data_IF_699055588695
#
_entry.id   IF_699055588695
#
_cell.length_a   1.000
_cell.length_b   1.000
_cell.length_c   1.000
_cell.angle_alpha   90.00
_cell.angle_beta   90.00
_cell.angle_gamma   90.00
#
_symmetry.space_group_name_H-M   'P 1'
#
loop_
_entity.id
_entity.type
_entity.pdbx_description
1 polymer ?
#
# COMPACT_ATOMS: atom_id res chain seq x y z
N UNK A 1 31.48 -20.38 13.08
CA UNK A 1 31.27 -19.22 12.51
C UNK A 1 30.87 -17.83 13.47
N UNK A 2 31.52 -16.83 13.47
CA UNK A 2 30.85 -15.73 14.15
C UNK A 2 29.68 -15.04 13.18
N UNK A 3 28.46 -14.85 14.09
CA UNK A 3 27.53 -14.46 13.18
C UNK A 3 27.68 -12.82 12.88
N UNK A 4 26.98 -12.66 11.59
CA UNK A 4 27.15 -11.61 11.12
C UNK A 4 26.66 -10.77 12.01
N UNK A 5 26.97 -9.33 12.34
CA UNK A 5 26.30 -8.35 13.23
C UNK A 5 24.91 -7.95 12.43
N UNK A 6 23.84 -8.27 12.85
CA UNK A 6 22.44 -7.23 12.06
C UNK A 6 22.87 -5.87 11.26
N UNK A 7 21.71 -5.32 10.71
CA UNK A 7 21.76 -4.00 10.44
C UNK A 7 22.13 -3.81 9.07
N UNK A 8 21.83 -2.48 8.49
CA UNK A 8 21.98 -2.06 7.20
C UNK A 8 24.00 -2.31 7.17
N UNK A 9 24.45 -2.58 6.47
CA UNK A 9 25.96 -2.78 6.08
C UNK A 9 26.78 -2.39 4.76
N UNK A 10 27.18 -1.50 4.38
CA UNK A 10 27.66 -1.07 2.95
C UNK A 10 28.48 -2.20 2.24
N UNK A 11 28.02 -3.15 1.19
CA UNK A 11 29.12 -3.87 0.11
C UNK A 11 29.92 -2.79 -0.60
N UNK A 12 31.14 -3.25 -0.51
CA UNK A 12 31.52 -2.28 -1.64
C UNK A 12 32.74 -3.51 -2.50
N UNK A 13 32.70 -2.89 -3.86
CA UNK A 13 33.43 -3.45 -4.48
C UNK A 13 34.04 -2.59 -5.84
N UNK A 14 35.56 -2.08 -5.68
CA UNK A 14 36.38 -1.82 -6.28
C UNK A 14 35.42 0.27 -5.20
N UNK A 15 35.16 1.06 -6.13
CA UNK A 15 34.66 2.34 -5.92
C UNK A 15 33.19 2.13 -5.92
N UNK A 16 32.57 1.11 -6.19
CA UNK A 16 31.18 1.05 -6.26
C UNK A 16 30.62 0.42 -4.57
N UNK A 17 29.42 1.08 -4.12
CA UNK A 17 28.84 0.72 -3.01
C UNK A 17 27.66 0.50 -3.28
N UNK A 18 26.99 -0.65 -2.22
CA UNK A 18 25.71 -0.77 -2.47
C UNK A 18 25.14 -1.32 -0.61
N UNK A 19 24.15 -0.93 -0.19
CA UNK A 19 23.49 -1.26 0.71
C UNK A 19 23.11 -3.17 0.81
N UNK A 20 23.77 -3.84 1.77
CA UNK A 20 23.03 -4.83 1.96
C UNK A 20 22.49 -4.94 3.68
N UNK A 21 21.09 -5.40 3.56
CA UNK A 21 20.41 -5.78 4.98
C UNK A 21 20.84 -7.34 5.71
N UNK A 22 21.67 -7.39 6.82
CA UNK A 22 21.85 -8.30 7.20
C UNK A 22 21.07 -8.86 8.34
N UNK A 23 19.79 -9.67 8.19
CA UNK A 23 19.04 -9.84 9.28
C UNK A 23 18.43 -11.69 9.44
N UNK A 24 17.82 -11.32 10.73
CA UNK A 24 17.79 -12.57 10.58
C UNK A 24 16.33 -13.32 10.82
N UNK A 25 15.18 -12.02 11.08
CA UNK A 25 13.64 -12.66 11.00
C UNK A 25 13.10 -10.80 10.90
N UNK A 26 11.59 -10.76 9.92
CA UNK A 26 11.15 -9.73 10.23
C UNK A 26 10.11 -9.49 10.81
N UNK A 27 9.88 -8.34 11.72
CA UNK A 27 9.84 -7.87 12.83
C UNK A 27 8.32 -7.33 12.45
N UNK A 28 8.62 -6.60 11.37
CA UNK A 28 6.54 -5.91 10.83
C UNK A 28 7.14 -5.71 9.55
N UNK A 29 6.35 -5.38 8.70
CA UNK A 29 5.80 -4.74 7.56
C UNK A 29 4.98 -3.37 7.62
N UNK A 30 5.39 -2.86 6.80
CA UNK A 30 4.61 -1.25 6.40
C UNK A 30 4.07 -1.24 4.29
N UNK A 31 3.56 -0.67 4.64
CA UNK A 31 2.82 -0.66 2.99
C UNK A 31 3.66 0.69 2.59
N UNK A 32 4.30 0.40 1.69
CA UNK A 32 5.01 2.11 0.61
C UNK A 32 3.82 1.95 -0.53
N UNK A 33 3.54 3.41 -0.95
CA UNK A 33 3.39 4.48 -0.17
C UNK A 33 2.46 3.85 1.27
N UNK A 34 2.48 4.56 2.24
CA UNK A 34 1.99 4.83 3.34
C UNK A 34 0.51 5.68 2.92
N UNK A 35 0.19 6.99 1.97
CA UNK A 35 -0.82 7.17 1.55
C UNK A 35 -0.58 7.03 0.01
N UNK A 36 -1.89 6.79 -0.26
CA UNK A 36 -1.97 6.88 -1.80
C UNK A 36 -3.84 7.25 -2.41
N UNK A 37 -3.75 7.77 -3.67
CA UNK A 37 -4.87 8.03 -4.26
C UNK A 37 -4.84 7.67 -5.99
N UNK A 38 -5.66 6.82 -6.28
CA UNK A 38 -6.48 6.03 -7.11
C UNK A 38 -7.29 7.24 -7.88
N UNK A 39 -7.44 7.20 -9.07
CA UNK A 39 -8.38 8.01 -9.55
C UNK A 39 -9.27 6.90 -10.82
N UNK A 40 -10.38 7.05 -11.00
CA UNK A 40 -11.70 6.61 -12.06
C UNK A 40 -11.15 7.14 -12.71
N UNK A 41 -10.99 6.80 -14.22
CA UNK A 41 -11.26 7.80 -14.99
C UNK A 41 -12.56 8.26 -14.93
N UNK A 42 -12.67 8.86 -16.27
CA UNK A 42 -13.90 9.35 -16.86
C UNK A 42 -13.96 9.88 -18.11
N UNK A 43 -15.13 10.92 -18.53
CA UNK A 43 -15.01 11.74 -19.43
C UNK A 43 -15.00 11.17 -20.98
N UNK A 44 -15.20 10.08 -20.98
CA UNK A 44 -15.68 9.03 -22.23
C UNK A 44 -14.07 8.89 -22.61
N UNK A 45 -13.20 8.72 -21.79
CA UNK A 45 -11.84 8.49 -21.64
C UNK A 45 -10.68 9.27 -21.76
N UNK A 46 -11.07 10.47 -21.83
CA UNK A 46 -10.52 11.93 -21.70
C UNK A 46 -9.63 11.93 -20.18
N UNK A 47 -9.73 11.29 -19.46
CA UNK A 47 -9.33 11.11 -18.13
C UNK A 47 -8.89 10.00 -17.69
N UNK A 48 -7.48 9.69 -18.19
CA UNK A 48 -7.11 8.48 -17.67
C UNK A 48 -7.36 7.69 -16.31
N UNK A 49 -7.48 6.38 -16.04
CA UNK A 49 -7.44 5.49 -14.48
C UNK A 49 -6.17 6.01 -14.16
N UNK A 50 -6.20 5.85 -12.73
CA UNK A 50 -4.65 6.32 -12.15
C UNK A 50 -5.22 5.05 -11.11
N UNK A 51 -4.24 3.95 -11.49
CA UNK A 51 -3.89 2.42 -10.06
C UNK A 51 -3.38 2.98 -9.23
N UNK A 52 -4.07 2.03 -8.14
CA UNK A 52 -2.74 2.14 -6.63
C UNK A 52 -1.65 1.12 -7.16
N UNK A 53 -0.34 1.58 -6.35
CA UNK A 53 0.63 0.54 -6.75
C UNK A 53 1.18 0.87 -5.46
N UNK A 54 1.56 -0.65 -4.62
CA UNK A 54 2.07 -0.94 -3.44
C UNK A 54 3.26 -1.65 -3.62
N UNK A 55 4.04 -1.70 -2.29
CA UNK A 55 4.69 -2.61 -1.96
C UNK A 55 4.85 -2.80 -0.55
N UNK A 56 5.12 -4.16 -0.56
CA UNK A 56 5.58 -4.43 1.45
C UNK A 56 6.88 -4.51 1.79
N UNK A 57 6.94 -3.63 2.58
CA UNK A 57 8.46 -3.50 3.12
C UNK A 57 8.48 -3.55 4.64
N UNK A 58 9.88 -4.58 4.28
CA UNK A 58 10.11 -5.57 5.91
C UNK A 58 10.92 -4.75 6.11
N UNK A 59 10.98 -4.27 7.99
CA UNK A 59 11.16 -4.40 8.88
C UNK A 59 11.84 -5.09 9.79
N UNK A 60 12.96 -4.65 10.49
CA UNK A 60 13.60 -4.95 12.05
C UNK A 60 13.63 -3.83 12.97
N UNK A 61 13.08 -4.51 14.19
CA UNK A 61 13.25 -3.58 15.44
C UNK A 61 14.65 -3.44 15.21
N UNK A 62 15.25 -2.19 16.01
CA UNK A 62 16.34 -2.14 16.51
C UNK A 62 16.56 -2.74 17.74
N UNK A 63 17.86 -2.04 18.26
CA UNK A 63 18.45 -2.65 19.69
C UNK A 63 17.65 -3.13 20.63
N UNK A 64 16.72 -1.78 20.78
CA UNK A 64 15.30 -1.70 21.83
C UNK A 64 14.11 -2.32 21.56
N UNK A 65 14.32 -3.47 20.71
CA UNK A 65 13.30 -4.55 19.84
C UNK A 65 11.80 -3.99 20.42
N UNK A 66 11.72 -2.55 20.45
CA UNK A 66 10.32 -1.42 19.89
C UNK A 66 10.07 -1.44 18.61
N UNK A 67 8.85 -1.26 17.83
CA UNK A 67 8.16 -1.00 16.97
C UNK A 67 8.60 0.59 16.90
N UNK A 68 8.65 1.09 15.83
CA UNK A 68 8.81 2.50 15.70
C UNK A 68 9.29 3.64 16.15
N UNK A 69 10.22 3.05 15.98
CA UNK A 69 11.27 4.17 17.03
C UNK A 69 12.65 4.53 16.02
N UNK A 70 13.39 5.17 16.41
CA UNK A 70 15.00 5.80 15.43
C UNK A 70 15.85 4.54 14.90
N UNK A 71 15.88 3.33 15.88
CA UNK A 71 16.64 2.05 15.55
C UNK A 71 16.34 1.20 14.64
N UNK A 72 15.06 1.42 14.22
CA UNK A 72 14.19 0.46 13.23
C UNK A 72 14.84 0.61 12.02
N UNK A 73 14.92 -0.43 11.18
CA UNK A 73 15.96 -0.11 9.76
C UNK A 73 14.84 -1.35 8.66
N UNK A 74 14.61 -0.34 7.50
CA UNK A 74 13.81 -1.16 6.30
C UNK A 74 14.85 -2.37 5.63
N UNK A 75 14.50 -3.63 5.91
CA UNK A 75 14.92 -4.68 4.94
C UNK A 75 15.00 -4.87 4.09
N UNK A 76 14.05 -4.75 3.21
CA UNK A 76 13.38 -4.14 2.12
C UNK A 76 12.34 -4.67 1.45
N UNK A 77 11.99 -4.58 0.26
CA UNK A 77 10.76 -4.75 -0.50
C UNK A 77 10.75 -6.61 -0.44
N UNK A 78 9.42 -7.26 -0.15
CA UNK A 78 9.29 -8.58 0.29
C UNK A 78 7.81 -8.81 -0.48
N UNK A 79 7.95 -9.79 -1.19
CA UNK A 79 6.26 -10.38 -1.17
C UNK A 79 5.30 -10.87 -0.45
N UNK A 80 4.52 -10.39 -1.13
CA UNK A 80 3.10 -10.40 0.37
C UNK A 80 1.63 -10.57 -1.07
N UNK A 81 0.66 -11.25 -0.17
CA UNK A 81 -0.24 -11.09 -0.69
C UNK A 81 -0.84 -9.71 -0.22
N UNK A 82 -2.11 -9.23 -1.33
CA UNK A 82 -2.69 -8.49 -0.83
C UNK A 82 -4.41 -8.16 -1.03
N UNK A 83 -4.69 -7.73 -0.13
CA UNK A 83 -6.47 -6.94 -0.28
C UNK A 83 -6.63 -5.87 0.33
N UNK A 84 -7.94 -5.56 0.41
CA UNK A 84 -8.18 -4.16 0.61
C UNK A 84 -9.50 -4.45 2.23
N UNK A 85 -9.46 -3.78 2.52
CA UNK A 85 -10.29 -3.16 3.56
C UNK A 85 -11.01 -2.15 3.82
N UNK A 86 -12.23 -1.31 4.30
CA UNK A 86 -12.38 -0.38 4.62
C UNK A 86 -11.69 0.40 5.06
N UNK A 87 -11.41 1.56 5.75
CA UNK A 87 -10.88 2.48 6.23
C UNK A 87 -11.70 2.78 7.62
N UNK A 88 -12.79 3.23 7.17
CA UNK A 88 -12.68 2.92 8.77
C UNK A 88 -14.88 2.74 8.72
N UNK A 89 -15.74 3.15 9.57
CA UNK A 89 -16.69 1.83 9.53
C UNK A 89 -18.05 3.23 8.51
N UNK A 90 -17.84 4.62 7.94
CA UNK A 90 -18.20 5.13 6.99
C UNK A 90 -18.12 4.28 5.75
N UNK A 91 -16.94 3.98 5.20
CA UNK A 91 -15.98 2.92 4.22
C UNK A 91 -16.61 2.08 4.70
N UNK A 92 -17.03 1.12 5.21
CA UNK A 92 -17.85 0.01 5.79
C UNK A 92 -19.19 -0.31 5.35
N UNK A 93 -20.00 1.23 6.02
CA UNK A 93 -21.37 0.93 5.69
C UNK A 93 -21.64 1.03 3.63
N UNK A 94 -20.70 2.17 3.28
CA UNK A 94 -20.79 2.37 1.90
C UNK A 94 -19.93 1.42 1.15
N UNK A 95 -20.00 0.44 1.41
CA UNK A 95 -19.19 -0.93 0.92
C UNK A 95 -18.52 -0.77 0.00
N UNK A 96 -17.19 0.17 0.51
CA UNK A 96 -15.82 0.90 -0.74
C UNK A 96 -15.45 -0.12 -1.29
N UNK A 97 -14.84 -1.55 0.04
CA UNK A 97 -14.07 -2.16 -0.58
C UNK A 97 -14.60 -2.96 -1.74
N UNK A 98 -15.86 -2.90 -1.96
CA UNK A 98 -16.89 -3.72 -3.02
C UNK A 98 -16.85 -3.02 -3.75
N UNK A 99 -16.81 -2.11 -4.35
CA UNK A 99 -17.25 -0.78 -5.21
C UNK A 99 -16.32 -0.42 -5.82
N UNK A 100 -15.44 0.02 -4.60
CA UNK A 100 -14.15 0.88 -5.36
C UNK A 100 -13.37 0.22 -6.51
N UNK A 101 -13.26 -0.95 -6.44
CA UNK A 101 -12.07 -1.25 -7.19
C UNK A 101 -12.05 -2.88 -7.01
N UNK A 102 -10.59 -2.95 -7.86
CA UNK A 102 -10.35 -4.41 -7.64
C UNK A 102 -8.60 -4.45 -7.47
N UNK A 103 -8.12 -4.97 -6.04
CA UNK A 103 -6.66 -5.20 -5.73
C UNK A 103 -6.35 -6.82 -6.41
N UNK A 104 -5.01 -6.34 -6.97
CA UNK A 104 -4.59 -7.99 -7.45
C UNK A 104 -3.89 -8.37 -6.40
N UNK A 105 -4.32 -9.19 -5.92
CA UNK A 105 -3.50 -10.16 -4.84
C UNK A 105 -2.32 -10.42 -4.69
N UNK A 106 -1.76 -10.20 -6.08
CA UNK A 106 -0.22 -10.66 -6.25
C UNK A 106 0.84 -9.72 -6.19
N UNK A 107 0.68 -9.05 -7.32
CA UNK A 107 0.87 -8.06 -7.77
C UNK A 107 0.94 -6.25 -6.86
N UNK A 108 0.18 -6.29 -5.42
CA UNK A 108 -0.26 -4.99 -4.90
C UNK A 108 -0.66 -3.96 -5.78
N UNK A 109 -1.40 -4.02 -7.04
CA UNK A 109 -1.93 -2.77 -7.83
C UNK A 109 -3.49 -3.26 -7.74
N UNK A 110 -3.91 -1.83 -7.32
CA UNK A 110 -5.64 -1.83 -6.80
C UNK A 110 -5.62 -1.12 -8.29
N UNK A 111 -6.72 -1.35 -9.23
CA UNK A 111 -7.50 -1.11 -10.75
C UNK A 111 -8.31 -0.38 -9.81
N UNK A 112 -8.94 0.77 -10.40
CA UNK A 112 -10.29 1.33 -9.67
C UNK A 112 -11.56 0.65 -10.83
N UNK A 113 -12.41 0.86 -9.81
CA UNK A 113 -13.75 0.50 -10.60
C UNK A 113 -14.30 1.84 -11.84
N UNK A 114 -15.43 1.39 -12.54
CA UNK A 114 -15.99 2.38 -13.25
C UNK A 114 -16.62 3.86 -12.69
N UNK A 115 -17.01 4.66 -13.06
CA UNK A 115 -17.35 5.81 -12.65
C UNK A 115 -19.04 5.27 -11.21
N UNK A 116 -19.65 4.21 -11.39
CA UNK A 116 -20.29 3.78 -10.35
C UNK A 116 -21.59 2.82 -11.24
N UNK A 117 -22.74 2.65 -10.74
CA UNK A 117 -23.36 3.01 -9.49
C UNK A 117 -22.84 2.48 -8.00
N UNK A 118 -22.62 3.40 -6.75
CA UNK A 118 -22.73 2.50 -5.77
C UNK A 118 -23.63 2.46 -4.85
N UNK A 119 -24.15 1.70 -4.97
CA UNK A 119 -26.03 2.03 -4.60
C UNK A 119 -26.16 2.12 -2.82
N UNK A 120 -25.22 1.67 -2.38
CA UNK A 120 -25.11 1.60 -0.91
C UNK A 120 -24.55 3.03 -0.46
N UNK A 121 -23.79 3.92 -0.86
CA UNK A 121 -23.19 5.27 -0.70
C UNK A 121 -24.64 6.06 -0.59
N UNK A 122 -24.36 6.67 0.30
CA UNK A 122 -25.43 8.29 0.67
C UNK A 122 -25.33 9.24 -0.07
N UNK A 123 -25.69 10.13 -0.50
CA UNK A 123 -26.09 11.23 -1.55
C UNK A 123 -25.05 11.16 -2.50
N UNK A 124 -24.13 9.90 -3.00
CA UNK A 124 -23.56 9.99 -3.89
C UNK A 124 -23.53 8.16 -4.23
N UNK A 125 -23.98 7.56 -6.06
CA UNK A 125 -24.11 6.94 -5.80
C UNK A 125 -22.78 6.56 -7.06
N UNK A 126 -21.45 7.26 -6.98
CA UNK A 126 -20.57 6.49 -7.09
C UNK A 126 -19.36 5.72 -6.69
N UNK A 127 -18.29 5.21 -7.45
CA UNK A 127 -17.53 4.09 -6.71
C UNK A 127 -16.56 5.01 -6.39
N UNK A 128 -16.50 5.99 -5.59
CA UNK A 128 -15.43 6.49 -4.39
C UNK A 128 -15.01 5.33 -3.75
N UNK A 129 -13.59 5.50 -3.02
CA UNK A 129 -13.80 5.32 -1.88
C UNK A 129 -12.57 5.03 -0.44
N UNK A 130 -12.57 4.72 0.42
CA UNK A 130 -12.04 5.07 1.42
C UNK A 130 -11.48 4.14 1.85
N UNK A 131 -10.39 3.52 1.72
CA UNK A 131 -9.63 2.08 2.27
C UNK A 131 -7.94 2.06 2.80
N UNK A 132 -7.52 1.13 3.49
CA UNK A 132 -6.45 0.31 3.81
C UNK A 132 -6.01 -0.71 2.44
N UNK A 133 -5.06 -0.34 1.60
CA UNK A 133 -4.07 -1.25 0.99
C UNK A 133 -3.43 -2.11 1.86
N UNK A 134 -3.79 -4.03 2.19
CA UNK A 134 -3.41 -4.02 3.40
C UNK A 134 -2.01 -5.88 2.55
N UNK A 135 -1.65 -5.56 3.10
CA UNK A 135 0.23 -6.24 2.92
C UNK A 135 0.09 -7.67 3.79
N UNK A 136 0.09 -8.42 3.29
CA UNK A 136 -0.09 -9.64 3.98
C UNK A 136 1.26 -11.24 3.66
N UNK A 137 2.13 -10.78 4.54
CA UNK A 137 3.63 -11.49 4.36
C UNK A 137 3.55 -12.63 5.40
N UNK A 138 4.03 -14.07 4.96
CA UNK A 138 4.27 -15.01 5.31
C UNK A 138 5.75 -15.15 5.88
N UNK A 139 6.58 -15.81 6.82
CA UNK A 139 7.58 -15.50 7.63
C UNK A 139 8.01 -17.10 8.08
N UNK A 140 7.82 -18.31 7.86
CA UNK A 140 7.78 -19.70 7.84
C UNK A 140 6.58 -20.06 8.96
N UNK A 141 6.23 -19.88 10.24
CA UNK A 141 5.07 -20.28 10.85
C UNK A 141 4.06 -18.88 10.93
N UNK A 142 4.68 -17.56 10.58
CA UNK A 142 4.47 -16.18 11.11
C UNK A 142 3.82 -15.40 10.21
N UNK A 143 2.84 -14.66 10.34
CA UNK A 143 1.93 -14.02 9.19
C UNK A 143 2.11 -12.75 9.99
N UNK A 144 2.37 -11.54 8.76
CA UNK A 144 3.00 -10.46 9.61
C UNK A 144 2.03 -9.36 8.60
N UNK A 145 1.08 -8.26 8.88
CA UNK A 145 0.52 -7.61 8.08
C UNK A 145 0.81 -6.23 8.36
N UNK A 146 0.85 -5.67 7.35
CA UNK A 146 0.89 -4.06 6.88
C UNK A 146 -0.30 -3.31 6.63
N UNK A 147 -0.15 -1.54 6.84
CA UNK A 147 -1.65 -1.41 6.06
C UNK A 147 -1.27 0.24 5.49
N UNK A 148 -1.84 0.51 4.72
CA UNK A 148 -1.37 1.77 4.10
C UNK A 148 -3.05 2.11 3.62
N UNK A 149 -3.24 3.73 4.13
CA UNK A 149 -4.36 4.34 3.77
C UNK A 149 -4.28 4.50 2.28
N UNK A 150 -5.18 4.20 1.48
CA UNK A 150 -5.82 4.52 0.09
C UNK A 150 -6.90 4.87 -0.21
N UNK A 151 -6.87 6.34 -0.78
CA UNK A 151 -8.59 6.20 -1.41
C UNK A 151 -8.43 6.04 -3.07
N UNK A 152 -9.60 6.45 -3.27
CA UNK A 152 -10.01 6.27 -4.85
C UNK A 152 -11.11 7.52 -5.02
N UNK A 153 -10.71 8.19 -5.84
CA UNK A 153 -11.38 9.48 -6.11
C UNK A 153 -11.91 9.71 -7.09
N UNK A 154 -13.34 10.15 -7.27
CA UNK A 154 -14.08 10.51 -8.52
C UNK A 154 -13.78 11.40 -9.17
N UNK A 155 -12.94 11.98 -10.99
CA UNK A 155 -12.49 13.14 -11.29
C UNK A 155 -14.31 13.89 -11.41
N UNK A 156 -14.25 15.00 -10.69
CA UNK A 156 -15.33 15.87 -11.10
C UNK A 156 -14.90 16.37 -12.05
N UNK A 157 -15.99 16.83 -13.08
CA UNK A 157 -15.72 18.27 -13.81
C UNK A 157 -15.21 19.37 -13.65
N UNK A 158 -13.77 19.52 -13.56
CA UNK A 158 -13.55 21.12 -14.01
C UNK A 158 -13.88 21.37 -15.01
N UNK A 159 -15.28 22.27 -14.90
CA UNK A 159 -16.11 23.30 -15.81
C UNK A 159 -14.88 23.82 -16.62
N UNK A 160 -14.91 24.21 -17.71
CA UNK A 160 -14.35 25.05 -18.59
C UNK A 160 -13.11 25.91 -18.01
N UNK A 161 -11.91 26.14 -18.27
CA UNK A 161 -11.40 27.25 -17.18
C UNK A 161 -11.84 28.03 -17.43
N UNK A 162 -12.63 28.92 -16.18
CA UNK A 162 -13.08 30.05 -16.51
C UNK A 162 -11.85 31.30 -17.54
N UNK A 163 -11.96 31.73 -18.55
CA UNK A 163 -11.33 32.64 -18.72
C UNK A 163 -11.06 33.72 -18.49
#
# INVERSE_FOLDING_TARGET
AKSAAKGVKALQVGAASSPLAVYDRIDYVKVAPEYAVGRIGGNGGSTPVVQGRFEAIAHSVGRDGKKGTKDDWAIGPVPAKWSVEPFNEVAKEDRDAEFAGLMDADTGIFTPAGAGPNPKRRMSTNNAGNLNAVATVTEGKKTLTGKGHFIVTVQRWNNPPLP
#
